data_IF_537761523387
#
_entry.id   IF_537761523387
#
_cell.length_a   1.000
_cell.length_b   1.000
_cell.length_c   1.000
_cell.angle_alpha   90.00
_cell.angle_beta   90.00
_cell.angle_gamma   90.00
#
_symmetry.space_group_name_H-M   'P 1'
#
loop_
_entity.id
_entity.type
_entity.pdbx_description
1 polymer ?
#
# COMPACT_ATOMS: atom_id res chain seq x y z
N UNK A 1 13.89 -26.02 -14.75
CA UNK A 1 13.45 -25.01 -13.73
C UNK A 1 12.36 -25.95 -12.69
N UNK A 2 12.59 -25.90 -11.37
CA UNK A 2 11.58 -26.36 -10.16
C UNK A 2 10.19 -25.66 -10.12
N UNK A 3 9.53 -26.50 -10.67
CA UNK A 3 8.22 -25.89 -10.38
C UNK A 3 7.54 -25.66 -9.30
N UNK A 4 7.89 -24.26 -8.56
CA UNK A 4 7.38 -23.88 -7.44
C UNK A 4 6.34 -22.76 -7.32
N UNK A 5 5.41 -23.25 -6.64
CA UNK A 5 5.49 -24.07 -5.08
C UNK A 5 5.05 -25.37 -5.95
N UNK A 6 5.81 -26.46 -5.26
CA UNK A 6 5.37 -27.81 -4.92
C UNK A 6 3.55 -28.67 -5.82
N UNK A 7 3.87 -28.83 -6.91
CA UNK A 7 2.55 -29.33 -7.15
C UNK A 7 1.42 -29.80 -5.73
N UNK A 8 -0.06 -29.38 -5.87
CA UNK A 8 -0.63 -29.72 -4.59
C UNK A 8 -0.62 -28.78 -3.63
N UNK A 9 0.28 -27.20 -3.62
CA UNK A 9 0.42 -26.43 -2.45
C UNK A 9 -0.75 -25.60 -2.77
N UNK A 10 -1.69 -25.64 -1.66
CA UNK A 10 -2.47 -24.03 -1.33
C UNK A 10 -2.33 -23.13 -1.85
N UNK A 11 -2.64 -22.60 -2.35
CA UNK A 11 -2.30 -21.31 -2.78
C UNK A 11 -3.72 -20.15 -2.33
N UNK A 12 -3.54 -19.20 -1.50
CA UNK A 12 -4.56 -18.60 -0.91
C UNK A 12 -3.85 -17.13 -1.56
N UNK A 13 -5.38 -16.74 -1.92
CA UNK A 13 -5.50 -14.89 -2.50
C UNK A 13 -5.27 -14.24 -0.78
N UNK A 14 -4.12 -13.48 -0.73
CA UNK A 14 -3.88 -12.26 0.43
C UNK A 14 -3.84 -10.91 -0.68
N UNK A 15 -5.00 -9.91 -0.51
CA UNK A 15 -4.65 -8.72 -1.40
C UNK A 15 -3.87 -8.74 -2.74
N UNK A 16 -3.16 -8.58 -3.14
CA UNK A 16 -2.64 -8.42 -4.68
C UNK A 16 -1.52 -9.68 -4.60
N UNK A 17 -1.54 -10.31 -3.97
CA UNK A 17 -0.33 -11.58 -4.03
C UNK A 17 -1.23 -12.51 -3.64
N UNK A 18 -0.77 -13.40 -4.48
CA UNK A 18 -0.93 -14.95 -4.01
C UNK A 18 0.32 -15.44 -3.03
N UNK A 19 -0.44 -15.77 -1.89
CA UNK A 19 0.58 -16.37 -1.16
C UNK A 19 0.48 -18.44 -0.55
N UNK A 20 2.06 -18.91 -0.62
CA UNK A 20 1.75 -20.07 -0.65
C UNK A 20 2.39 -20.58 0.78
N UNK A 21 2.60 -21.82 1.65
CA UNK A 21 3.24 -22.51 2.93
C UNK A 21 4.07 -23.71 2.11
N UNK A 22 5.13 -23.60 1.92
CA UNK A 22 6.49 -24.68 1.86
C UNK A 22 6.94 -24.80 3.07
N UNK A 23 7.38 -25.73 3.22
CA UNK A 23 8.00 -26.41 4.35
C UNK A 23 8.47 -25.81 6.09
N UNK A 24 7.23 -24.71 6.51
CA UNK A 24 7.00 -23.86 7.38
C UNK A 24 7.68 -22.55 7.43
N UNK A 25 7.58 -22.12 5.48
CA UNK A 25 7.60 -20.58 4.71
C UNK A 25 7.18 -20.43 4.01
N UNK A 26 6.63 -19.14 4.10
CA UNK A 26 5.68 -18.25 3.62
C UNK A 26 6.06 -17.70 2.30
N UNK A 27 5.41 -17.91 0.85
CA UNK A 27 5.92 -17.62 -0.18
C UNK A 27 4.83 -16.46 -0.79
N UNK A 28 5.53 -15.45 -1.65
CA UNK A 28 4.52 -14.62 -2.12
C UNK A 28 4.59 -14.33 -3.10
N UNK A 29 3.70 -14.11 -3.94
CA UNK A 29 4.29 -13.49 -5.40
C UNK A 29 2.67 -12.70 -5.66
N UNK A 30 3.37 -11.41 -6.77
CA UNK A 30 2.36 -10.56 -7.77
C UNK A 30 1.12 -11.56 -8.07
N UNK A 31 -0.41 -11.19 -7.99
CA UNK A 31 -1.10 -11.87 -8.78
C UNK A 31 -0.90 -11.92 -10.47
N UNK A 32 -0.58 -12.69 -11.42
CA UNK A 32 -0.29 -12.83 -12.61
C UNK A 32 1.41 -13.08 -12.75
N UNK A 33 2.04 -12.86 -11.67
CA UNK A 33 3.54 -13.27 -12.27
C UNK A 33 4.11 -14.75 -11.56
N UNK A 34 5.37 -14.83 -12.16
CA UNK A 34 5.56 -16.47 -12.33
C UNK A 34 6.64 -16.48 -10.94
N UNK A 35 7.42 -15.36 -10.66
CA UNK A 35 8.30 -15.73 -9.46
C UNK A 35 7.42 -15.72 -8.45
N UNK A 36 8.38 -16.47 -7.06
CA UNK A 36 7.47 -16.47 -5.93
C UNK A 36 9.06 -15.71 -4.85
N UNK A 37 9.01 -14.86 -4.26
CA UNK A 37 9.67 -14.15 -3.21
C UNK A 37 9.59 -15.26 -2.17
N UNK A 38 10.53 -15.11 -0.95
CA UNK A 38 10.24 -15.56 0.35
C UNK A 38 9.71 -14.48 1.07
N UNK A 39 8.71 -14.68 2.31
CA UNK A 39 8.28 -13.19 2.66
C UNK A 39 9.49 -13.50 4.23
N UNK A 40 10.19 -13.11 4.19
CA UNK A 40 11.09 -12.30 5.32
C UNK A 40 10.95 -11.22 6.17
N UNK A 41 9.84 -10.69 6.04
CA UNK A 41 9.70 -8.78 6.10
C UNK A 41 8.91 -9.00 7.46
N UNK A 42 8.27 -10.27 7.78
CA UNK A 42 7.90 -10.47 9.20
C UNK A 42 7.88 -11.42 10.15
N UNK A 43 8.69 -10.92 11.30
CA UNK A 43 9.12 -12.29 11.69
C UNK A 43 7.64 -12.81 12.35
N UNK A 44 7.77 -14.34 12.65
CA UNK A 44 6.19 -15.23 12.87
C UNK A 44 5.18 -14.46 14.18
N UNK A 45 5.63 -13.68 15.16
CA UNK A 45 5.00 -12.77 15.92
C UNK A 45 4.61 -11.81 15.66
N UNK A 46 4.68 -11.07 14.48
CA UNK A 46 4.09 -10.45 13.80
C UNK A 46 3.06 -10.63 12.38
N UNK A 47 3.19 -11.79 12.40
CA UNK A 47 1.97 -12.92 11.11
C UNK A 47 1.06 -12.52 11.63
N UNK A 48 -0.32 -12.40 11.20
CA UNK A 48 -1.51 -12.20 11.87
C UNK A 48 -2.07 -13.54 12.03
N UNK A 49 -2.96 -13.36 13.03
CA UNK A 49 -3.37 -15.07 13.50
C UNK A 49 -4.52 -15.35 12.07
N UNK A 50 -4.78 -16.76 11.72
CA UNK A 50 -5.00 -17.28 10.46
C UNK A 50 -6.91 -16.71 10.74
N UNK A 51 -7.20 -16.69 11.84
CA UNK A 51 -8.93 -17.13 11.79
C UNK A 51 -9.55 -15.31 12.08
N UNK A 52 -8.97 -14.06 12.38
CA UNK A 52 -9.65 -12.89 12.26
C UNK A 52 -9.82 -12.77 10.99
N UNK A 53 -10.98 -11.72 10.61
CA UNK A 53 -10.84 -11.02 9.71
C UNK A 53 -9.57 -9.93 9.60
N UNK A 54 -8.87 -9.03 8.94
CA UNK A 54 -7.50 -8.08 8.98
C UNK A 54 -8.31 -7.11 8.05
N UNK A 55 -7.86 -5.83 8.23
CA UNK A 55 -7.39 -4.62 7.54
C UNK A 55 -5.72 -4.53 6.95
N UNK A 56 -6.01 -4.63 6.12
CA UNK A 56 -4.67 -4.51 5.33
C UNK A 56 -4.59 -3.10 4.73
N UNK A 57 -3.52 -2.20 5.15
CA UNK A 57 -2.84 -0.52 4.80
C UNK A 57 -1.87 -1.03 3.64
N UNK A 58 -1.50 -0.37 2.55
CA UNK A 58 -1.05 -0.49 1.51
C UNK A 58 -0.63 0.87 1.05
N UNK A 59 0.63 0.84 1.00
CA UNK A 59 0.91 1.86 -0.82
C UNK A 59 1.05 1.38 -1.86
N UNK A 60 0.12 2.07 -2.41
CA UNK A 60 -0.25 1.40 -4.19
C UNK A 60 0.76 2.60 -4.87
N UNK A 61 1.53 2.19 -5.46
CA UNK A 61 2.22 3.41 -7.23
C UNK A 61 1.57 2.99 -7.98
N UNK A 62 1.39 4.05 -9.00
CA UNK A 62 0.77 3.96 -10.53
C UNK A 62 1.97 4.79 -11.26
N UNK A 63 1.61 3.60 -12.34
CA UNK A 63 2.68 4.62 -13.70
C UNK A 63 1.78 5.81 -14.19
N UNK A 64 2.85 7.04 -14.26
CA UNK A 64 2.17 8.38 -14.73
C UNK A 64 2.84 8.13 -15.98
N UNK A 65 2.63 9.43 -16.74
CA UNK A 65 3.63 9.66 -17.66
C UNK A 65 5.00 9.38 -18.00
N UNK A 66 5.25 8.76 -19.59
CA UNK A 66 7.01 8.40 -19.67
C UNK A 66 7.50 9.58 -18.69
N UNK A 67 8.90 8.93 -17.89
CA UNK A 67 9.44 10.24 -17.14
C UNK A 67 8.90 10.83 -16.37
N UNK A 68 7.63 10.40 -15.82
CA UNK A 68 6.80 10.96 -14.61
C UNK A 68 7.19 10.53 -13.24
N UNK A 69 7.20 10.67 -12.16
CA UNK A 69 7.18 10.26 -11.01
C UNK A 69 6.16 9.04 -10.75
N UNK A 70 6.05 7.64 -10.02
CA UNK A 70 4.62 7.21 -10.23
C UNK A 70 3.78 7.39 -9.17
N UNK A 71 2.47 7.69 -9.07
CA UNK A 71 1.44 8.58 -8.45
C UNK A 71 1.60 7.43 -7.21
N UNK A 72 1.26 7.95 -5.97
CA UNK A 72 1.32 7.18 -4.38
C UNK A 72 -0.31 7.57 -4.65
N UNK A 73 -0.57 6.48 -3.71
CA UNK A 73 -1.92 6.37 -2.49
C UNK A 73 -2.00 5.14 -1.51
N UNK A 74 -2.39 5.38 -0.60
CA UNK A 74 -2.97 4.71 0.28
C UNK A 74 -4.14 4.12 0.15
N UNK A 75 -4.18 2.46 0.48
CA UNK A 75 -5.49 1.57 -0.40
C UNK A 75 -5.44 1.19 1.53
N UNK A 76 -6.82 1.02 1.49
CA UNK A 76 -7.20 0.35 2.53
C UNK A 76 -7.64 -0.69 3.11
N UNK A 77 -7.84 -2.02 2.90
CA UNK A 77 -8.77 -2.83 2.20
C UNK A 77 -8.85 -4.16 3.10
N UNK A 78 -10.48 -5.04 3.10
CA UNK A 78 -10.36 -6.47 3.83
C UNK A 78 -9.73 -7.39 3.03
N UNK A 79 -9.30 -8.21 3.86
CA UNK A 79 -8.52 -9.45 3.95
C UNK A 79 -9.26 -10.12 2.69
N UNK A 80 -10.79 -10.12 3.33
CA UNK A 80 -11.51 -10.94 2.03
C UNK A 80 -12.00 -10.27 1.21
N UNK A 81 -11.46 -8.74 0.54
CA UNK A 81 -12.07 -7.88 -0.89
C UNK A 81 -10.85 -7.46 -0.62
N UNK A 82 -9.49 -8.00 -1.25
CA UNK A 82 -8.15 -7.65 -1.35
C UNK A 82 -8.27 -6.31 -2.64
N UNK A 83 -8.98 -6.94 -3.58
CA UNK A 83 -9.27 -5.46 -4.72
C UNK A 83 -9.73 -4.83 -4.44
N UNK A 84 -11.37 -4.43 -3.14
CA UNK A 84 -12.00 -3.59 -2.93
C UNK A 84 -11.73 -3.04 -1.67
N UNK A 85 -11.43 -1.63 -1.62
CA UNK A 85 -10.95 -0.77 -0.32
C UNK A 85 -10.90 0.64 -0.41
N UNK A 86 -10.96 1.73 0.79
CA UNK A 86 -10.65 3.00 0.16
C UNK A 86 -9.41 3.61 -0.13
N UNK A 87 -9.59 4.08 -0.85
CA UNK A 87 -8.15 5.07 -1.33
C UNK A 87 -7.94 6.53 -0.81
N UNK A 88 -6.75 6.51 -0.08
CA UNK A 88 -6.38 8.06 0.51
C UNK A 88 -5.90 8.61 -0.89
N UNK A 89 -5.46 9.81 -1.11
CA UNK A 89 -4.71 9.96 -1.99
C UNK A 89 -4.88 11.79 -2.49
N UNK A 90 -3.64 12.14 -3.20
CA UNK A 90 -3.67 13.58 -3.70
C UNK A 90 -3.38 13.69 -4.81
N UNK A 91 -4.55 14.19 -5.84
CA UNK A 91 -4.31 14.36 -7.08
C UNK A 91 -4.28 15.58 -8.03
N UNK A 92 -4.23 16.06 -9.13
CA UNK A 92 -3.62 17.16 -9.78
C UNK A 92 -2.31 17.69 -10.06
N UNK A 93 -2.35 18.51 -10.35
CA UNK A 93 -0.61 19.02 -10.86
C UNK A 93 0.17 19.05 -9.57
N UNK A 94 1.50 18.88 -9.59
CA UNK A 94 2.33 18.72 -8.91
C UNK A 94 2.42 20.26 -7.88
N UNK A 95 2.26 21.63 -8.95
CA UNK A 95 2.09 22.72 -8.18
C UNK A 95 0.66 22.91 -7.49
N UNK A 96 -0.27 22.05 -7.64
CA UNK A 96 -1.55 22.51 -6.93
C UNK A 96 -2.78 21.31 -6.91
N UNK A 97 -2.35 20.27 -6.18
CA UNK A 97 -2.56 19.01 -5.71
C UNK A 97 -4.12 19.20 -4.84
N UNK A 98 -4.81 18.01 -4.83
CA UNK A 98 -5.95 18.20 -3.53
C UNK A 98 -5.84 16.89 -3.48
N UNK A 99 -6.19 17.16 -2.02
CA UNK A 99 -6.83 15.30 -1.42
C UNK A 99 -8.03 15.31 -1.67
N UNK A 100 -8.06 14.11 -2.48
CA UNK A 100 -9.47 13.16 -3.07
C UNK A 100 -9.56 11.70 -2.80
N UNK A 101 -9.85 11.42 -1.39
CA UNK A 101 -10.05 10.09 -1.01
C UNK A 101 -11.14 9.46 -1.94
N UNK A 102 -11.48 8.34 -1.48
CA UNK A 102 -12.65 7.56 -2.37
C UNK A 102 -13.83 7.72 -1.78
N UNK A 103 -14.87 8.06 -1.89
CA UNK A 103 -16.46 7.68 -1.47
C UNK A 103 -16.61 6.84 -0.92
N UNK A 104 -16.32 5.66 -1.59
CA UNK A 104 -16.76 4.38 -1.57
C UNK A 104 -15.34 3.57 -1.95
N UNK A 105 -15.60 2.27 -1.89
CA UNK A 105 -15.08 1.03 -1.97
C UNK A 105 -14.78 1.00 -3.36
N UNK A 106 -13.78 1.09 -3.43
CA UNK A 106 -13.32 0.76 -5.10
C UNK A 106 -12.27 -0.53 -5.53
N UNK A 107 -12.27 -0.60 -6.62
CA UNK A 107 -12.04 -1.61 -7.19
C UNK A 107 -10.46 -0.76 -7.28
N UNK A 108 -9.14 -1.20 -6.93
CA UNK A 108 -7.96 -0.49 -7.18
C UNK A 108 -7.27 -1.42 -8.12
N UNK A 109 -7.31 -2.22 -9.17
CA UNK A 109 -7.60 -2.26 -10.24
C UNK A 109 -8.01 -2.19 -11.41
N UNK A 110 -9.11 -1.67 -10.95
CA UNK A 110 -10.00 -0.79 -11.81
C UNK A 110 -10.03 0.58 -11.88
N UNK A 111 -10.53 1.61 -12.85
CA UNK A 111 -10.24 2.98 -12.86
C UNK A 111 -9.55 4.19 -11.72
N UNK A 112 -9.60 3.70 -10.55
CA UNK A 112 -9.12 4.56 -9.76
C UNK A 112 -7.73 4.55 -9.64
N UNK A 113 -7.02 3.65 -10.11
CA UNK A 113 -5.13 3.39 -9.97
C UNK A 113 -5.28 2.68 -11.45
N UNK A 114 -5.47 2.44 -12.48
CA UNK A 114 -5.96 1.54 -13.45
C UNK A 114 -4.11 1.16 -14.01
N UNK A 115 -3.30 2.11 -13.89
CA UNK A 115 -1.76 1.34 -14.18
C UNK A 115 -1.07 1.31 -12.80
N UNK A 116 -1.94 0.54 -12.18
CA UNK A 116 -0.95 -0.10 -10.39
C UNK A 116 0.62 -0.76 -11.11
N UNK A 117 1.51 -0.09 -10.97
CA UNK A 117 2.80 -0.92 -11.10
C UNK A 117 3.05 -1.74 -9.71
N UNK A 118 2.70 -1.41 -8.81
CA UNK A 118 3.36 -2.03 -7.31
C UNK A 118 2.25 -1.48 -6.40
N UNK A 119 2.37 -2.66 -4.98
CA UNK A 119 1.76 -2.67 -4.11
C UNK A 119 2.60 -3.26 -2.50
N UNK A 120 2.94 -2.81 -2.15
CA UNK A 120 3.56 -2.82 -0.84
C UNK A 120 2.37 -2.55 0.26
N UNK A 121 2.45 -3.98 1.28
CA UNK A 121 1.81 -3.92 2.20
C UNK A 121 2.52 -3.08 3.57
N UNK A 122 1.91 -2.08 3.69
CA UNK A 122 2.42 -1.27 5.46
C UNK A 122 2.25 -1.92 6.44
N UNK A 123 1.03 -2.03 6.81
CA UNK A 123 0.55 -2.94 7.94
C UNK A 123 -0.99 -3.96 7.61
N UNK A 124 -0.88 -4.72 8.58
CA UNK A 124 -1.91 -5.78 8.40
C UNK A 124 -2.41 -5.56 10.43
N UNK A 125 -3.71 -5.15 10.28
CA UNK A 125 -4.25 -4.98 11.82
C UNK A 125 -5.53 -5.97 11.59
N UNK A 126 -5.30 -6.57 12.96
CA UNK A 126 -6.49 -7.70 13.17
C UNK A 126 -7.28 -7.60 14.49
N UNK A 127 -6.70 -6.23 15.18
CA UNK A 127 -7.42 -5.94 16.22
C UNK A 127 -7.74 -4.42 16.07
N UNK A 128 -8.70 -3.68 16.48
CA UNK A 128 -9.43 -2.56 17.11
C UNK A 128 -9.59 -2.17 14.80
N UNK A 129 -9.53 -2.89 14.16
CA UNK A 129 -9.68 -2.07 12.32
C UNK A 129 -10.37 -0.79 12.36
N UNK A 130 -11.62 -0.58 13.11
CA UNK A 130 -12.21 0.53 12.88
C UNK A 130 -11.29 1.80 13.24
N UNK A 131 -10.77 1.46 14.57
CA UNK A 131 -9.85 2.76 15.42
C UNK A 131 -8.52 3.03 14.12
N UNK A 132 -8.04 1.81 13.84
CA UNK A 132 -6.99 1.77 12.43
C UNK A 132 -7.87 2.64 11.44
N UNK A 133 -9.09 1.96 10.62
CA UNK A 133 -9.45 2.78 10.04
C UNK A 133 -9.59 4.62 9.88
N UNK A 134 -10.02 4.21 11.14
CA UNK A 134 -10.55 6.16 11.57
C UNK A 134 -8.99 6.75 11.63
N UNK A 135 -7.65 6.25 11.68
CA UNK A 135 -6.75 6.68 12.30
C UNK A 135 -6.08 7.27 10.97
N UNK A 136 -6.13 6.32 9.87
CA UNK A 136 -5.56 6.37 8.65
C UNK A 136 -6.40 7.48 7.86
N UNK A 137 -7.75 7.88 8.33
CA UNK A 137 -8.27 8.76 7.59
C UNK A 137 -7.85 10.34 8.54
N UNK A 138 -8.09 10.25 9.71
CA UNK A 138 -7.32 11.17 10.57
C UNK A 138 -5.96 11.57 9.35
N UNK A 139 -4.92 10.88 10.04
CA UNK A 139 -4.24 11.54 9.61
C UNK A 139 -3.81 11.60 7.73
N UNK A 140 -4.61 11.17 6.55
CA UNK A 140 -4.41 12.02 5.72
C UNK A 140 -5.24 13.02 5.52
N UNK A 141 -6.28 13.17 6.22
CA UNK A 141 -7.14 14.90 5.77
C UNK A 141 -6.46 15.78 6.79
N UNK A 142 -5.21 15.48 7.83
CA UNK A 142 -4.54 16.62 8.20
C UNK A 142 -3.48 16.79 7.75
N UNK A 143 -2.58 16.12 6.44
CA UNK A 143 -1.66 16.68 6.21
C UNK A 143 -2.06 17.62 4.42
N UNK A 144 -1.45 18.63 5.01
CA UNK A 144 -2.16 19.68 3.56
C UNK A 144 -1.32 19.24 2.35
N UNK A 145 -1.87 19.00 1.25
CA UNK A 145 -1.84 18.36 0.20
C UNK A 145 -0.54 19.52 -0.68
N UNK A 146 0.64 19.20 -1.51
CA UNK A 146 1.60 19.61 -2.07
C UNK A 146 0.46 21.28 -2.90
N UNK A 147 1.73 22.08 -2.69
CA UNK A 147 1.17 23.09 -3.41
C UNK A 147 2.87 24.38 -3.60
N UNK A 148 2.88 24.87 -4.59
CA UNK A 148 3.46 25.30 -5.38
C UNK A 148 3.07 26.77 -5.82
N UNK A 149 4.02 27.81 -6.03
CA UNK A 149 3.41 28.95 -6.55
C UNK A 149 3.80 29.00 -8.38
N UNK A 150 4.70 28.12 -8.89
CA UNK A 150 5.24 27.57 -9.58
C UNK A 150 5.61 26.28 -9.86
N UNK A 151 6.08 25.49 -11.04
CA UNK A 151 7.06 24.52 -10.90
C UNK A 151 8.25 24.81 -10.73
N UNK A 152 9.30 25.79 -10.60
CA UNK A 152 10.49 25.64 -10.09
C UNK A 152 10.82 25.77 -8.41
N UNK A 153 9.38 26.48 -7.85
CA UNK A 153 9.34 25.95 -6.90
C UNK A 153 8.62 24.83 -5.81
N UNK A 154 8.56 23.85 -6.74
CA UNK A 154 8.47 22.42 -6.54
C UNK A 154 9.50 21.81 -5.22
N UNK A 155 8.68 21.46 -4.11
CA UNK A 155 9.92 20.74 -2.80
C UNK A 155 9.21 19.52 -2.82
N UNK A 156 7.85 19.04 -3.37
CA UNK A 156 6.81 17.59 -3.13
C UNK A 156 5.96 17.63 -4.00
N UNK A 157 5.81 16.83 -4.25
CA UNK A 157 4.58 15.64 -5.03
C UNK A 157 3.53 14.83 -4.24
N UNK A 158 2.93 13.94 -4.70
CA UNK A 158 1.64 12.69 -4.33
C UNK A 158 2.55 11.83 -3.12
N UNK A 159 3.86 11.90 -3.60
CA UNK A 159 4.99 10.71 -3.28
C UNK A 159 5.16 11.42 -1.56
N UNK A 160 5.96 12.95 -1.35
CA UNK A 160 6.20 13.04 -0.02
C UNK A 160 4.53 13.21 0.76
N UNK A 161 3.42 13.64 0.24
CA UNK A 161 2.07 13.53 1.07
C UNK A 161 1.95 12.44 1.53
N UNK A 162 2.29 11.34 0.87
CA UNK A 162 1.95 10.11 1.00
C UNK A 162 3.38 9.99 2.43
N UNK A 163 4.20 10.23 2.44
CA UNK A 163 5.30 9.89 3.18
C UNK A 163 4.90 10.41 4.65
N UNK A 164 4.62 12.02 4.74
CA UNK A 164 4.15 12.72 5.81
C UNK A 164 2.83 11.99 6.62
N UNK A 165 2.14 11.28 5.57
CA UNK A 165 0.78 10.67 6.07
C UNK A 165 1.32 9.42 7.05
N UNK A 166 2.25 8.76 6.30
CA UNK A 166 2.92 7.23 7.18
C UNK A 166 3.49 8.02 8.04
N UNK A 167 4.40 9.01 8.33
CA UNK A 167 4.98 9.28 9.26
C UNK A 167 3.92 9.24 10.71
N UNK A 168 2.97 9.51 10.45
CA UNK A 168 1.88 9.95 11.43
C UNK A 168 1.33 8.85 11.46
N UNK A 169 0.96 7.70 11.03
CA UNK A 169 0.47 6.71 11.27
C UNK A 169 2.02 5.61 12.25
N UNK A 170 2.85 5.95 11.90
CA UNK A 170 4.11 5.97 12.79
C UNK A 170 3.67 6.06 13.99
N UNK A 171 3.89 7.01 14.60
CA UNK A 171 3.36 7.48 15.64
C UNK A 171 2.64 7.11 16.35
N UNK A 172 1.02 7.15 15.41
CA UNK A 172 -0.53 5.82 15.90
C UNK A 172 0.16 4.69 15.98
N UNK A 173 1.01 3.99 15.54
CA UNK A 173 1.72 2.90 16.06
C UNK A 173 0.66 1.89 14.91
N UNK A 174 0.36 2.40 13.77
CA UNK A 174 -0.44 1.19 12.93
C UNK A 174 0.81 0.72 12.03
N UNK A 175 1.69 2.03 11.36
CA UNK A 175 2.63 1.36 10.65
C UNK A 175 4.21 1.42 11.02
N UNK A 176 5.23 0.02 10.75
CA UNK A 176 5.90 0.08 11.83
C UNK A 176 6.88 1.15 11.24
N UNK A 177 8.43 1.79 12.31
CA UNK A 177 9.04 2.62 11.29
C UNK A 177 10.10 1.94 10.31
N UNK A 178 10.31 0.94 10.55
CA UNK A 178 11.02 0.20 9.26
C UNK A 178 10.25 0.21 8.33
N UNK A 179 9.29 -0.17 7.85
CA UNK A 179 8.62 -0.06 6.70
C UNK A 179 8.87 1.61 5.63
N UNK A 180 8.75 2.52 7.01
CA UNK A 180 8.58 3.68 6.71
C UNK A 180 10.09 4.50 5.82
N UNK A 181 10.93 3.84 6.24
CA UNK A 181 12.25 3.95 6.03
C UNK A 181 12.03 3.14 4.53
N UNK A 182 11.63 2.01 4.37
CA UNK A 182 11.72 1.27 3.29
C UNK A 182 10.99 2.59 2.19
N UNK A 183 9.81 2.87 2.56
CA UNK A 183 9.14 3.57 1.94
C UNK A 183 10.12 5.46 1.07
N UNK A 184 10.53 5.52 1.92
CA UNK A 184 11.43 6.44 1.50
C UNK A 184 12.34 6.57 0.71
N UNK A 185 13.02 5.22 0.81
CA UNK A 185 14.11 4.42 0.16
C UNK A 185 13.36 4.61 -1.70
N UNK A 186 11.92 4.52 -1.86
CA UNK A 186 11.09 4.04 -3.23
C UNK A 186 10.64 5.54 -3.93
N UNK A 187 11.33 6.32 -3.21
CA UNK A 187 10.79 7.81 -3.10
C UNK A 187 12.07 7.95 -5.15
N UNK A 188 11.03 8.68 -5.88
CA UNK A 188 11.30 9.08 -6.90
C UNK A 188 11.90 10.84 -6.85
N UNK A 189 13.01 11.16 -7.49
CA UNK A 189 13.29 12.65 -7.67
C UNK A 189 11.66 13.44 -8.33
N UNK A 190 11.43 14.43 -8.29
CA UNK A 190 10.63 15.42 -8.74
C UNK A 190 11.23 16.58 -9.81
#
# INVERSE_FOLDING_TARGET
MSDFPPPGTPIKTRGFREVCEVDGRTFFKKKGAQEWTEDTSNPDELKPPVENPHLYLYLVQAKQAPGEPNHWALFLADENEPDYGYIHQVTGDAADMKYEPSAAKINVMDAGLGLCANVYTLAVVSQEQARAARLVKEAADSEPPPRAENHKALTENCQGWTVRVIEKLVEEKIVMPQKLEVVRSLMQEV
#
